data_IF_879077175797
#
_entry.id   IF_879077175797
#
_cell.length_a   1.000
_cell.length_b   1.000
_cell.length_c   1.000
_cell.angle_alpha   90.00
_cell.angle_beta   90.00
_cell.angle_gamma   90.00
#
_symmetry.space_group_name_H-M   'P 1'
#
loop_
_entity.id
_entity.type
_entity.pdbx_description
1 polymer ?
#
# COMPACT_ATOMS: atom_id res chain seq x y z
N UNK A 1 3.46 -0.80 -12.73
CA UNK A 1 1.75 -0.96 -12.27
C UNK A 1 1.05 0.58 -13.02
N UNK A 2 -0.06 0.62 -13.36
CA UNK A 2 -0.78 1.38 -14.00
C UNK A 2 -1.01 2.83 -12.66
N UNK A 3 -1.10 3.85 -12.93
CA UNK A 3 -1.92 4.80 -11.89
C UNK A 3 -2.70 4.64 -11.54
N UNK A 4 -3.91 4.03 -12.33
CA UNK A 4 -5.13 3.94 -11.54
C UNK A 4 -5.46 2.60 -10.86
N UNK A 5 -4.66 2.55 -10.68
CA UNK A 5 -4.20 0.84 -9.87
C UNK A 5 -3.68 1.18 -8.71
N UNK A 6 -2.59 2.14 -8.70
CA UNK A 6 -1.79 2.31 -7.89
C UNK A 6 -2.92 2.98 -6.68
N UNK A 7 -3.37 3.98 -7.17
CA UNK A 7 -4.53 4.89 -6.40
C UNK A 7 -5.91 3.61 -6.15
N UNK A 8 -6.25 2.75 -7.03
CA UNK A 8 -7.79 1.80 -6.03
C UNK A 8 -6.96 1.31 -5.23
N UNK A 9 -5.82 0.68 -5.30
CA UNK A 9 -5.10 0.24 -3.94
C UNK A 9 -4.64 0.82 -3.05
N UNK A 10 -3.84 2.38 -2.94
CA UNK A 10 -4.14 3.09 -1.90
C UNK A 10 -5.68 3.43 -0.88
N UNK A 11 -6.50 3.85 -2.05
CA UNK A 11 -7.48 4.11 -1.76
C UNK A 11 -8.27 2.85 -0.71
N UNK A 12 -8.16 1.80 -0.93
CA UNK A 12 -8.41 0.44 -0.38
C UNK A 12 -7.58 0.10 1.52
N UNK A 13 -6.79 0.42 0.90
CA UNK A 13 -6.05 0.50 2.33
C UNK A 13 -6.13 1.55 3.13
N UNK A 14 -6.10 2.96 2.43
CA UNK A 14 -6.76 3.97 3.64
C UNK A 14 -8.12 3.50 4.08
N UNK A 15 -8.86 3.00 3.35
CA UNK A 15 -10.08 2.87 4.12
C UNK A 15 -10.19 1.68 4.91
N UNK A 16 -9.38 0.41 4.96
CA UNK A 16 -9.14 -0.10 5.67
C UNK A 16 -8.50 -0.11 6.85
N UNK A 17 -7.84 0.97 7.06
CA UNK A 17 -6.90 1.24 7.92
C UNK A 17 -8.05 1.90 9.39
N UNK A 18 -9.19 3.19 8.35
CA UNK A 18 -10.35 3.84 8.84
C UNK A 18 -11.05 2.71 9.64
N UNK A 19 -11.64 1.45 8.63
CA UNK A 19 -12.18 0.77 9.34
C UNK A 19 -11.71 -0.31 10.46
N UNK A 20 -10.40 -0.33 10.84
CA UNK A 20 -10.21 -1.28 11.61
C UNK A 20 -9.32 -0.49 13.07
N UNK A 21 -9.60 0.94 12.60
CA UNK A 21 -9.39 2.08 13.80
C UNK A 21 -10.64 1.99 14.30
N UNK A 22 -11.97 1.75 14.09
CA UNK A 22 -13.26 2.41 14.12
C UNK A 22 -14.17 1.11 14.33
N UNK A 23 -13.49 0.00 14.20
CA UNK A 23 -14.87 -1.15 14.34
C UNK A 23 -13.76 -2.17 14.84
N UNK A 24 -12.45 -2.09 15.04
CA UNK A 24 -12.02 -2.94 15.47
C UNK A 24 -11.31 -4.49 14.41
N UNK A 25 -12.36 -4.16 13.07
CA UNK A 25 -12.75 -5.30 12.12
C UNK A 25 -11.89 -5.19 10.66
N UNK A 26 -12.22 -5.89 9.97
CA UNK A 26 -11.78 -5.60 8.33
C UNK A 26 -12.60 -6.46 7.40
N UNK A 27 -13.72 -5.53 6.99
CA UNK A 27 -14.72 -6.43 6.42
C UNK A 27 -14.23 -6.55 4.27
N UNK A 28 -14.84 -7.59 3.81
CA UNK A 28 -14.78 -7.90 2.18
C UNK A 28 -15.43 -6.99 2.01
N UNK A 29 -14.92 -5.60 1.46
CA UNK A 29 -15.39 -4.78 0.43
C UNK A 29 -14.54 -4.23 -0.58
N UNK A 30 -14.65 -3.81 -1.53
CA UNK A 30 -13.88 -3.31 -2.79
C UNK A 30 -13.99 -1.87 -3.15
N UNK A 31 -13.17 -1.75 -3.88
CA UNK A 31 -13.41 -0.51 -4.05
C UNK A 31 -14.38 0.38 -4.75
N UNK A 32 -15.37 -0.47 -5.47
CA UNK A 32 -16.50 0.38 -5.52
C UNK A 32 -17.40 0.79 -4.74
N UNK A 33 -17.62 -0.29 -3.61
CA UNK A 33 -18.29 0.18 -2.08
C UNK A 33 -17.66 1.63 -1.41
N UNK A 34 -15.82 1.81 -1.69
CA UNK A 34 -15.78 3.35 -1.36
C UNK A 34 -15.28 4.29 -1.91
N UNK A 35 -15.29 4.03 -3.30
CA UNK A 35 -15.07 5.36 -4.15
C UNK A 35 -15.47 6.13 -3.68
N UNK A 36 -17.07 6.69 -2.97
CA UNK A 36 -17.83 7.67 -3.13
C UNK A 36 -17.88 8.12 -1.93
N UNK A 37 -17.10 7.48 -0.78
CA UNK A 37 -17.18 7.74 0.32
C UNK A 37 -16.85 9.37 0.41
N UNK A 38 -16.72 10.18 1.25
CA UNK A 38 -16.39 11.51 1.98
C UNK A 38 -15.84 11.16 2.86
N UNK A 39 -14.49 11.29 3.59
CA UNK A 39 -13.84 11.33 4.50
C UNK A 39 -13.88 12.62 5.31
N UNK A 40 -14.16 12.43 6.64
CA UNK A 40 -14.18 13.42 7.45
C UNK A 40 -12.85 14.25 7.77
N UNK A 41 -13.11 15.33 8.23
CA UNK A 41 -11.20 16.38 8.27
C UNK A 41 -10.41 15.20 9.12
N UNK A 42 -10.96 14.67 10.59
CA UNK A 42 -10.14 13.31 11.40
C UNK A 42 -9.41 12.23 10.69
N UNK A 43 -10.52 11.66 9.22
CA UNK A 43 -10.32 10.89 8.67
C UNK A 43 -9.09 10.84 7.92
N UNK A 44 -9.34 12.27 6.98
CA UNK A 44 -8.77 12.68 6.13
C UNK A 44 -6.87 12.38 6.73
N UNK A 45 -6.90 13.16 8.28
CA UNK A 45 -5.66 13.23 8.46
C UNK A 45 -5.25 11.74 9.19
N UNK A 46 -5.63 10.93 9.89
CA UNK A 46 -5.92 9.53 10.20
C UNK A 46 -4.95 8.78 9.38
N UNK A 47 -5.75 8.74 7.76
CA UNK A 47 -5.45 8.56 6.11
C UNK A 47 -3.73 8.88 5.96
N UNK A 48 -3.40 10.15 6.23
CA UNK A 48 -2.00 10.75 5.81
C UNK A 48 -1.20 10.11 6.85
N UNK A 49 -1.76 10.28 8.11
CA UNK A 49 -0.65 9.24 9.00
C UNK A 49 -0.35 7.84 8.79
N UNK A 50 -1.48 7.53 8.38
CA UNK A 50 -1.57 5.75 8.17
C UNK A 50 -0.98 5.71 6.77
N UNK A 51 -0.54 6.20 5.74
CA UNK A 51 0.31 6.54 4.63
C UNK A 51 1.76 6.13 4.88
N UNK A 52 2.31 6.35 5.88
CA UNK A 52 3.38 6.35 6.30
C UNK A 52 3.52 4.56 6.61
N UNK A 53 2.83 4.00 7.25
CA UNK A 53 3.06 2.59 7.94
C UNK A 53 3.43 1.60 6.71
N UNK A 54 3.15 1.89 5.79
CA UNK A 54 3.16 1.17 4.33
C UNK A 54 4.15 1.74 3.35
N UNK A 55 4.31 0.59 2.11
CA UNK A 55 5.23 1.34 0.65
C UNK A 55 3.62 0.94 0.15
N UNK A 56 3.63 2.15 -1.03
CA UNK A 56 2.82 2.06 -2.22
C UNK A 56 2.94 2.95 -3.41
N UNK A 57 3.17 2.92 -4.41
CA UNK A 57 3.68 3.95 -5.46
C UNK A 57 4.07 2.97 -6.61
N UNK A 58 4.59 4.06 -7.83
CA UNK A 58 5.50 2.97 -8.76
C UNK A 58 7.08 2.57 -8.23
N UNK A 59 7.36 1.50 -9.35
CA UNK A 59 8.88 0.88 -9.27
C UNK A 59 9.62 1.84 -8.38
N UNK A 60 9.92 3.05 -8.91
CA UNK A 60 10.79 3.62 -8.58
C UNK A 60 10.44 4.31 -7.20
N UNK A 61 9.20 4.47 -7.03
CA UNK A 61 9.51 5.12 -5.55
C UNK A 61 9.79 4.27 -4.74
N UNK A 62 8.45 2.86 -4.91
CA UNK A 62 8.76 1.84 -3.85
C UNK A 62 10.59 1.12 -3.98
N UNK A 63 11.55 1.57 -4.61
CA UNK A 63 12.57 1.25 -4.83
C UNK A 63 13.25 2.35 -3.80
N UNK A 64 13.05 3.78 -3.93
CA UNK A 64 13.55 4.76 -3.43
C UNK A 64 13.30 4.50 -1.48
N UNK A 65 11.79 4.07 -1.69
CA UNK A 65 11.75 3.40 0.15
C UNK A 65 12.05 2.55 0.95
N UNK A 66 12.29 1.67 -0.12
CA UNK A 66 12.96 0.34 -0.04
C UNK A 66 14.55 0.51 0.45
N UNK A 67 15.02 1.25 -0.24
CA UNK A 67 16.74 1.39 -0.51
C UNK A 67 17.38 2.29 0.61
N UNK A 68 16.03 2.93 1.11
CA UNK A 68 16.38 4.20 2.38
C UNK A 68 16.13 3.23 3.46
N UNK A 69 15.03 2.31 3.79
CA UNK A 69 15.01 1.73 4.43
C UNK A 69 16.06 0.24 5.19
N UNK A 70 16.89 -0.20 3.82
CA UNK A 70 18.38 -1.15 3.35
C UNK A 70 19.51 -0.03 4.30
N UNK A 71 19.54 1.04 3.89
CA UNK A 71 20.47 2.04 4.29
C UNK A 71 20.80 2.76 5.96
N UNK A 72 18.93 2.59 6.30
CA UNK A 72 18.80 3.23 7.10
C UNK A 72 19.27 1.86 8.85
N UNK A 73 18.32 0.77 8.08
CA UNK A 73 18.53 -0.26 9.15
C UNK A 73 19.54 -1.25 9.64
N UNK A 74 20.43 -1.00 7.95
CA UNK A 74 21.81 -1.77 7.82
C UNK A 74 21.14 -3.33 7.47
N UNK A 75 20.41 -3.93 6.79
CA UNK A 75 19.95 -5.14 6.08
C UNK A 75 20.30 -5.67 5.36
N UNK A 76 20.54 -7.04 5.27
CA UNK A 76 20.71 -7.54 4.01
C UNK A 76 19.74 -8.12 3.38
N UNK A 77 18.52 -8.28 4.20
CA UNK A 77 17.01 -9.12 3.68
C UNK A 77 16.28 -7.88 3.90
N UNK A 78 15.35 -7.48 3.13
CA UNK A 78 13.67 -7.13 3.78
C UNK A 78 12.54 -8.23 3.12
N UNK A 79 11.27 -8.22 4.27
CA UNK A 79 10.21 -9.60 3.73
C UNK A 79 9.34 -8.59 3.58
N UNK A 80 9.00 -8.73 2.38
CA UNK A 80 7.55 -8.08 1.91
C UNK A 80 6.59 -8.86 2.23
N UNK A 81 5.91 -8.08 2.69
CA UNK A 81 4.21 -8.33 3.06
C UNK A 81 2.96 -7.62 2.01
N UNK A 82 3.15 -8.00 1.08
CA UNK A 82 1.80 -7.39 0.08
C UNK A 82 0.48 -7.78 0.79
N UNK A 83 0.17 -6.77 0.20
CA UNK A 83 -1.92 -6.52 0.06
C UNK A 83 -1.78 -6.46 -1.38
N UNK A 84 -2.80 -7.00 -1.84
CA UNK A 84 -3.66 -6.59 -3.34
C UNK A 84 -5.19 -7.11 -3.44
N UNK A 85 -5.70 -6.87 -3.90
CA UNK A 85 -6.88 -7.34 -4.50
C UNK A 85 -7.16 -8.62 -5.43
N UNK A 86 -5.73 -8.66 -6.40
CA UNK A 86 -5.98 -10.37 -6.93
C UNK A 86 -4.69 -10.72 -6.81
N UNK A 87 -4.78 -11.99 -6.98
CA UNK A 87 -3.19 -13.04 -7.00
C UNK A 87 -2.61 -12.78 -8.24
N UNK A 88 -2.89 -12.23 -8.92
CA UNK A 88 -2.60 -11.44 -10.40
C UNK A 88 -1.48 -10.56 -9.90
N UNK A 89 -2.47 -9.42 -9.38
CA UNK A 89 -1.59 -8.00 -8.93
C UNK A 89 -0.48 -8.23 -8.17
N UNK A 90 -0.91 -9.51 -7.00
CA UNK A 90 0.01 -9.74 -5.99
C UNK A 90 1.49 -10.65 -6.87
N UNK A 91 1.43 -11.16 -7.74
CA UNK A 91 2.26 -11.86 -8.21
C UNK A 91 2.92 -10.70 -9.34
N UNK A 92 2.53 -9.81 -9.59
CA UNK A 92 3.08 -8.66 -10.35
C UNK A 92 4.09 -7.87 -9.75
N UNK A 93 3.16 -7.44 -8.39
CA UNK A 93 3.70 -6.67 -7.26
C UNK A 93 5.15 -7.10 -6.97
N UNK A 94 5.20 -8.41 -6.96
CA UNK A 94 6.65 -9.25 -6.17
C UNK A 94 7.31 -9.08 -8.11
N UNK A 95 7.12 -9.55 -8.63
CA UNK A 95 7.66 -9.09 -10.13
C UNK A 95 8.41 -8.45 -10.11
N UNK A 96 8.07 -6.89 -10.19
CA UNK A 96 8.22 -5.45 -10.31
C UNK A 96 9.17 -5.31 -8.89
N UNK A 97 9.26 -5.76 -8.11
CA UNK A 97 10.04 -6.00 -7.29
C UNK A 97 11.15 -6.47 -7.00
N UNK A 98 11.41 -7.99 -7.37
CA UNK A 98 12.40 -8.56 -7.62
C UNK A 98 13.41 -7.97 -9.19
N UNK A 99 12.23 -7.61 -10.07
CA UNK A 99 13.03 -6.95 -11.19
C UNK A 99 13.92 -5.46 -10.62
N UNK A 100 13.65 -4.94 -9.78
CA UNK A 100 14.59 -3.90 -9.33
C UNK A 100 16.03 -4.18 -8.51
N UNK A 101 15.94 -5.44 -8.45
CA UNK A 101 17.54 -5.78 -7.34
C UNK A 101 17.99 -7.24 -8.09
N UNK A 102 17.75 -7.51 -9.55
CA UNK A 102 18.24 -8.59 -9.82
C UNK A 102 18.45 -8.08 -11.20
N UNK A 103 18.67 -6.97 -11.12
CA UNK A 103 19.61 -6.46 -12.48
C UNK A 103 20.97 -5.73 -12.22
#
# INVERSE_FOLDING_TARGET
MDKDKIHRQQAMMDHRFIQLQETGNILPINFEDIKDIDYSDKDKLSIKYNRQLYICGTPEKVKKQLDSLIEDYKVDEIMLATYAESIEDKKESYKLIADLYNS
#
